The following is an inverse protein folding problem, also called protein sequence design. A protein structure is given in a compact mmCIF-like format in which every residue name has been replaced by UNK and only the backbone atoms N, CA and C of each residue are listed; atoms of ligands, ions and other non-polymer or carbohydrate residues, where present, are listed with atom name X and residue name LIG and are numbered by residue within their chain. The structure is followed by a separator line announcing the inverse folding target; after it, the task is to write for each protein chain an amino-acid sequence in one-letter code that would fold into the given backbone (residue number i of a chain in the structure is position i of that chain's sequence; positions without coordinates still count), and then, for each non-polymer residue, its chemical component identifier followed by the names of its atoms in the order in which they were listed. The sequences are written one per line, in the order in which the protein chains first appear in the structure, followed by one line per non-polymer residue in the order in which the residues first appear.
data_IF_346795221551
#
_entry.id   IF_346795221551
#
_cell.length_a   1.000
_cell.length_b   1.000
_cell.length_c   1.000
_cell.angle_alpha   90.00
_cell.angle_beta   90.00
_cell.angle_gamma   90.00
#
_symmetry.space_group_name_H-M   'P 1'
#
loop_
_entity.id
_entity.type
_entity.pdbx_description
1 polymer ?
#
# COMPACT_ATOMS: atom_id res chain seq x y z
N UNK A 1 47.31 16.76 17.67
CA UNK A 1 47.01 17.29 16.50
C UNK A 1 46.44 16.30 15.59
N UNK A 2 47.48 14.92 15.39
CA UNK A 2 47.26 13.89 14.76
C UNK A 2 45.71 12.87 15.35
N UNK A 3 45.51 12.82 16.75
CA UNK A 3 44.50 12.18 17.08
C UNK A 3 43.54 12.76 16.59
N UNK A 4 43.27 14.07 16.28
CA UNK A 4 42.28 15.19 15.52
C UNK A 4 41.71 14.57 14.19
N UNK A 5 42.73 14.84 13.33
CA UNK A 5 42.84 14.32 12.14
C UNK A 5 42.37 13.15 11.82
N UNK A 6 43.13 11.81 12.61
CA UNK A 6 42.40 10.71 12.56
C UNK A 6 41.14 10.69 12.87
N UNK A 7 40.28 11.11 13.71
CA UNK A 7 38.71 11.16 13.91
C UNK A 7 37.99 12.03 12.92
N UNK A 8 38.57 13.09 12.91
CA UNK A 8 37.91 13.59 11.43
C UNK A 8 37.80 12.85 10.52
N UNK A 9 39.26 11.95 9.89
CA UNK A 9 39.07 10.99 8.84
C UNK A 9 38.04 10.02 9.10
N UNK A 10 37.99 9.52 10.17
CA UNK A 10 36.82 8.52 10.52
C UNK A 10 35.19 8.72 10.38
N UNK A 11 35.24 9.84 10.97
CA UNK A 11 34.04 10.36 10.65
C UNK A 11 33.82 10.79 9.76
N UNK A 12 34.42 11.53 8.78
CA UNK A 12 34.27 11.33 7.25
C UNK A 12 33.86 9.92 6.68
N UNK A 13 34.31 8.88 6.68
CA UNK A 13 34.32 7.56 6.19
C UNK A 13 32.67 7.66 7.27
N UNK A 14 32.56 7.14 8.22
CA UNK A 14 31.39 6.72 8.72
C UNK A 14 30.13 7.76 8.11
N UNK A 15 30.44 8.97 7.79
CA UNK A 15 28.94 9.88 7.01
C UNK A 15 29.34 9.64 6.03
N UNK A 16 29.59 9.34 5.14
CA UNK A 16 29.79 8.69 4.02
C UNK A 16 29.25 7.52 3.61
N UNK A 17 29.76 6.81 4.62
CA UNK A 17 29.33 4.80 4.74
C UNK A 17 27.65 5.23 5.12
N UNK A 18 27.54 6.18 5.96
CA UNK A 18 25.49 6.70 6.38
C UNK A 18 24.84 6.98 5.01
N UNK A 19 25.12 8.14 4.95
CA UNK A 19 24.34 8.65 3.11
C UNK A 19 24.07 7.48 2.57
N UNK A 20 25.60 6.41 2.39
CA UNK A 20 25.15 5.38 1.37
C UNK A 20 24.13 4.16 1.81
N UNK A 21 24.01 4.24 3.11
CA UNK A 21 23.02 3.25 3.59
C UNK A 21 21.78 3.79 3.72
N UNK A 22 21.68 5.31 3.76
CA UNK A 22 20.07 5.78 3.99
C UNK A 22 19.54 5.92 2.39
N UNK A 23 20.67 5.75 1.28
CA UNK A 23 19.95 5.79 0.22
C UNK A 23 19.34 4.53 -0.16
N UNK A 24 20.30 3.46 0.31
CA UNK A 24 19.97 1.91 -0.06
C UNK A 24 18.46 1.78 1.30
N UNK A 25 18.53 2.34 1.81
CA UNK A 25 16.91 2.25 2.76
C UNK A 25 16.08 2.50 2.28
N UNK A 26 16.14 4.02 1.49
CA UNK A 26 15.12 4.84 0.86
C UNK A 26 14.39 4.06 -0.25
N UNK A 27 15.97 3.06 -1.20
CA UNK A 27 15.02 2.52 -2.47
C UNK A 27 14.42 1.54 -1.92
N UNK A 28 15.15 0.26 -0.95
CA UNK A 28 14.34 -0.62 -0.14
C UNK A 28 12.88 -0.26 0.19
N UNK A 29 12.83 0.67 0.74
CA UNK A 29 11.24 1.25 1.47
C UNK A 29 10.30 1.48 -0.26
N UNK A 30 10.98 1.76 -1.18
CA UNK A 30 10.09 2.26 -2.40
C UNK A 30 9.56 1.07 -2.53
N UNK A 31 10.56 0.17 -2.76
CA UNK A 31 10.57 -1.16 -3.67
C UNK A 31 9.61 -2.07 -3.13
N UNK A 32 9.38 -2.19 -1.54
CA UNK A 32 8.31 -2.79 -0.36
C UNK A 32 6.62 -2.06 -0.58
N UNK A 33 7.45 -0.95 -0.61
CA UNK A 33 5.84 0.04 -0.81
C UNK A 33 5.16 -0.36 -2.46
N UNK A 34 5.52 -0.33 -3.36
CA UNK A 34 5.59 -0.98 -4.88
C UNK A 34 4.81 -2.49 -4.82
N UNK A 35 5.80 -3.12 -3.77
CA UNK A 35 5.18 -4.70 -3.91
C UNK A 35 4.05 -5.14 -2.91
N UNK A 36 3.54 -3.80 -2.07
CA UNK A 36 2.54 -4.02 -1.55
C UNK A 36 1.33 -3.85 -2.16
N UNK A 37 1.54 -2.42 -3.09
CA UNK A 37 0.39 -2.06 -3.99
C UNK A 37 0.20 -2.72 -4.95
N UNK A 38 1.30 -3.72 -5.66
CA UNK A 38 1.00 -4.99 -6.63
C UNK A 38 0.19 -5.81 -6.06
N UNK A 39 0.43 -6.16 -4.56
CA UNK A 39 -0.08 -7.34 -3.43
C UNK A 39 -1.70 -7.14 -3.34
N UNK A 40 -2.01 -5.97 -3.11
CA UNK A 40 -3.03 -5.42 -2.78
C UNK A 40 -3.99 -5.47 -4.07
N UNK A 41 -3.35 -4.89 -5.38
CA UNK A 41 -4.24 -4.79 -6.83
C UNK A 41 -4.61 -6.54 -7.28
N UNK A 42 -3.46 -7.21 -6.64
CA UNK A 42 -3.70 -8.20 -7.25
C UNK A 42 -4.87 -9.37 -6.36
N UNK A 43 -5.08 -8.95 -4.72
CA UNK A 43 -6.06 -9.72 -4.27
C UNK A 43 -7.41 -8.92 -4.47
N UNK A 44 -7.67 -7.73 -4.46
CA UNK A 44 -8.43 -7.01 -5.03
C UNK A 44 -9.48 -6.65 -6.38
N UNK A 45 -8.42 -7.30 -7.15
CA UNK A 45 -8.88 -7.26 -8.74
C UNK A 45 -9.98 -7.67 -9.44
N UNK A 46 -10.71 -8.69 -8.66
CA UNK A 46 -12.00 -9.27 -9.44
C UNK A 46 -12.79 -9.00 -8.44
N UNK A 47 -12.76 -7.76 -7.25
CA UNK A 47 -13.83 -7.29 -6.57
C UNK A 47 -14.38 -5.85 -7.21
N UNK A 48 -15.86 -5.58 -7.15
CA UNK A 48 -16.40 -4.62 -7.38
C UNK A 48 -16.98 -3.84 -6.47
N UNK A 49 -16.69 -2.70 -6.15
CA UNK A 49 -17.16 -1.54 -5.64
C UNK A 49 -18.56 -1.37 -5.71
N UNK A 50 -18.89 -1.15 -5.47
CA UNK A 50 -20.77 -1.00 -5.95
C UNK A 50 -21.30 0.42 -5.07
N UNK A 51 -21.82 1.29 -5.83
CA UNK A 51 -22.35 2.50 -4.95
C UNK A 51 -23.45 2.76 -5.11
N UNK A 52 -24.08 3.70 -4.64
CA UNK A 52 -25.97 3.62 -4.81
C UNK A 52 -26.85 2.86 -4.10
N UNK A 53 -27.05 1.33 -4.01
CA UNK A 53 -27.50 0.68 -3.16
C UNK A 53 -27.77 0.82 -1.45
N UNK A 54 -29.13 1.20 -1.07
CA UNK A 54 -29.17 1.81 0.25
C UNK A 54 -29.38 0.81 1.03
N UNK A 55 -28.56 0.89 2.19
CA UNK A 55 -28.39 0.06 3.45
C UNK A 55 -29.63 0.14 4.30
N UNK A 56 -30.07 -1.07 5.29
CA UNK A 56 -30.65 -1.12 6.13
C UNK A 56 -30.51 -1.24 7.45
N UNK A 57 -30.87 -1.32 8.77
CA UNK A 57 -30.53 -1.56 9.98
C UNK A 57 -30.47 -3.27 10.21
N UNK A 58 -29.09 -3.86 10.73
CA UNK A 58 -28.73 -5.28 10.85
C UNK A 58 -28.76 -6.25 9.14
N UNK A 59 -28.59 -5.48 8.63
CA UNK A 59 -28.65 -5.97 6.97
C UNK A 59 -27.41 -7.00 7.39
N UNK A 60 -28.49 -8.40 7.08
CA UNK A 60 -27.86 -9.67 6.58
C UNK A 60 -26.92 -9.80 5.20
N UNK A 61 -26.24 -10.67 5.05
CA UNK A 61 -25.74 -11.16 3.45
C UNK A 61 -26.86 -11.27 2.76
N UNK A 62 -27.73 -12.28 3.02
CA UNK A 62 -28.65 -12.35 2.00
C UNK A 62 -29.55 -11.76 1.45
N UNK A 63 -29.99 -10.17 2.41
CA UNK A 63 -30.34 -9.41 2.16
C UNK A 63 -29.37 -8.48 0.99
N UNK A 64 -28.05 -8.16 1.31
CA UNK A 64 -27.51 -7.26 0.46
C UNK A 64 -27.36 -8.02 -0.85
N UNK A 65 -26.99 -9.46 -0.66
CA UNK A 65 -27.02 -10.04 -2.32
C UNK A 65 -28.17 -10.15 -3.28
N UNK A 66 -29.56 -10.08 -2.06
CA UNK A 66 -30.44 -9.83 -3.60
C UNK A 66 -30.80 -8.74 -3.80
N UNK A 67 -30.31 -7.57 -3.07
CA UNK A 67 -30.39 -6.11 -3.57
C UNK A 67 -29.50 -6.33 -4.36
N UNK A 68 -28.42 -6.66 -4.59
CA UNK A 68 -27.24 -6.72 -5.60
C UNK A 68 -27.64 -6.89 -6.69
N UNK A 69 -28.76 -8.09 -6.63
CA UNK A 69 -28.72 -9.13 -7.73
C UNK A 69 -29.77 -8.28 -8.49
N UNK A 70 -31.13 -7.69 -7.76
CA UNK A 70 -32.17 -6.82 -8.12
C UNK A 70 -31.52 -5.53 -8.85
N UNK A 71 -30.83 -5.08 -8.62
CA UNK A 71 -29.89 -3.88 -9.14
C UNK A 71 -29.41 -4.07 -10.12
N UNK A 72 -28.85 -4.92 -10.37
CA UNK A 72 -28.04 -5.68 -11.94
C UNK A 72 -28.72 -5.94 -12.79
N UNK A 73 -29.87 -6.71 -12.67
CA UNK A 73 -30.61 -7.10 -13.21
C UNK A 73 -31.60 -5.52 -13.97
N UNK A 74 -32.10 -4.91 -12.87
CA UNK A 74 -32.71 -3.84 -13.33
C UNK A 74 -32.13 -2.84 -14.16
N UNK A 75 -31.05 -2.46 -13.55
CA UNK A 75 -30.13 -1.16 -13.93
C UNK A 75 -29.26 -1.49 -15.10
N UNK A 76 -28.28 -3.12 -14.72
CA UNK A 76 -27.49 -3.03 -16.34
C UNK A 76 -28.22 -3.86 -17.15
N UNK A 77 -29.23 -4.97 -17.01
CA UNK A 77 -30.06 -5.60 -17.69
C UNK A 77 -29.24 -7.28 -17.86
N UNK A 78 -28.40 -7.36 -16.19
CA UNK A 78 -27.24 -7.99 -16.50
C UNK A 78 -28.30 -9.62 -15.80
#
# INVERSE_FOLDING_TARGET
MDKIMSTISDLKSDNERLKQDNIDLKQQVTDMQQKLDITENQSRRNNLKIHGIPGTINEQWDTTEQKLREFMKNTLGL
#
